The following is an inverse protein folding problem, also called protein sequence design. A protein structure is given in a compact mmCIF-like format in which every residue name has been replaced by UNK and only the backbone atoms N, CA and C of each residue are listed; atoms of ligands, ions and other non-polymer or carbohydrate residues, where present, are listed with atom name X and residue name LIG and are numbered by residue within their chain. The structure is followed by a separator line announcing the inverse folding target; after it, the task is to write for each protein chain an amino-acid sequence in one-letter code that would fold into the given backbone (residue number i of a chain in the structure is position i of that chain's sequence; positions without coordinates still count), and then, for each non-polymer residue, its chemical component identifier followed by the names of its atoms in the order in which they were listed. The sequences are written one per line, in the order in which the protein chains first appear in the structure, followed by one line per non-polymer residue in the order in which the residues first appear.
data_IF_208361350721
#
_entry.id   IF_208361350721
#
_cell.length_a   1.000
_cell.length_b   1.000
_cell.length_c   1.000
_cell.angle_alpha   90.00
_cell.angle_beta   90.00
_cell.angle_gamma   90.00
#
_symmetry.space_group_name_H-M   'P 1'
#
loop_
_entity.id
_entity.type
_entity.pdbx_description
1 polymer ?
#
# COMPACT_ATOMS: atom_id res chain seq x y z
N UNK A 1 -0.55 -54.48 30.19
CA UNK A 1 -1.26 -53.91 29.42
C UNK A 1 -0.91 -52.24 28.85
N UNK A 2 0.00 -52.28 27.84
CA UNK A 2 0.09 -50.85 28.03
C UNK A 2 -0.68 -50.57 27.07
N UNK A 3 -1.21 -48.82 26.85
CA UNK A 3 -2.02 -48.30 26.04
C UNK A 3 -1.19 -47.20 25.54
N UNK A 4 -1.21 -47.20 24.44
CA UNK A 4 -0.47 -46.29 23.27
C UNK A 4 -1.51 -45.14 22.77
N UNK A 5 -0.56 -43.63 23.70
CA UNK A 5 -1.81 -42.81 23.60
C UNK A 5 -1.63 -42.25 22.00
N UNK A 6 -2.63 -42.75 21.13
CA UNK A 6 -2.39 -42.01 19.75
C UNK A 6 -2.83 -40.46 19.32
N UNK A 7 -2.00 -39.54 19.42
CA UNK A 7 -2.37 -38.17 19.65
C UNK A 7 -2.84 -37.94 17.99
N UNK A 8 -3.61 -37.96 17.60
CA UNK A 8 -4.24 -37.12 16.30
C UNK A 8 -3.25 -35.51 16.22
N UNK A 9 -2.85 -35.82 15.17
CA UNK A 9 -2.09 -34.28 14.07
C UNK A 9 -2.97 -34.34 13.34
N UNK A 10 -3.60 -33.03 13.95
CA UNK A 10 -4.83 -32.30 13.45
C UNK A 10 -3.77 -31.16 12.62
N UNK A 11 -4.01 -30.41 10.94
CA UNK A 11 -3.67 -30.13 9.85
C UNK A 11 -3.08 -28.46 10.80
N UNK A 12 -2.04 -28.60 10.96
CA UNK A 12 -1.20 -26.92 10.85
C UNK A 12 -2.07 -25.93 10.13
N UNK A 13 -3.18 -25.35 10.98
CA UNK A 13 -3.63 -24.58 10.07
C UNK A 13 -1.75 -23.81 9.98
N UNK A 14 -1.58 -23.43 8.87
CA UNK A 14 -0.83 -22.37 8.40
C UNK A 14 -1.48 -20.59 8.68
N UNK A 15 -0.51 -19.72 9.50
CA UNK A 15 -1.16 -18.33 10.04
C UNK A 15 -1.75 -17.98 8.54
N UNK A 16 -2.76 -16.37 8.39
CA UNK A 16 -2.48 -16.36 7.06
C UNK A 16 -1.12 -15.38 6.48
N UNK A 17 -0.09 -15.49 7.57
CA UNK A 17 1.02 -14.77 6.83
C UNK A 17 1.89 -15.51 6.25
N UNK A 18 1.45 -16.89 5.61
CA UNK A 18 2.22 -17.84 4.54
C UNK A 18 1.52 -17.66 3.02
N UNK A 19 0.53 -16.81 2.55
CA UNK A 19 0.45 -16.89 1.53
C UNK A 19 0.59 -15.45 0.67
N UNK A 20 1.47 -14.32 1.07
CA UNK A 20 2.41 -13.72 0.45
C UNK A 20 3.59 -13.65 0.26
N UNK A 21 3.97 -13.78 -1.06
CA UNK A 21 5.41 -14.26 -1.79
C UNK A 21 6.33 -13.70 -1.18
N UNK A 22 7.15 -14.56 0.06
CA UNK A 22 8.07 -14.44 0.86
C UNK A 22 9.07 -14.16 -0.60
N UNK A 23 9.38 -14.30 -1.65
CA UNK A 23 10.31 -14.45 -2.11
C UNK A 23 10.74 -13.03 -2.87
N UNK A 24 10.10 -11.59 -2.68
CA UNK A 24 10.27 -11.22 -3.41
C UNK A 24 10.84 -9.48 -2.67
N UNK A 25 10.77 -9.57 -1.34
CA UNK A 25 11.36 -8.14 -0.95
C UNK A 25 11.82 -8.72 0.73
N UNK A 26 12.84 -9.36 0.43
CA UNK A 26 13.91 -9.27 2.01
C UNK A 26 14.82 -8.24 2.19
N UNK A 27 15.40 -7.53 1.06
CA UNK A 27 16.52 -6.86 1.16
C UNK A 27 16.08 -5.61 2.34
N UNK A 28 16.97 -5.29 3.31
CA UNK A 28 16.37 -4.35 4.22
C UNK A 28 16.72 -2.71 3.46
N UNK A 29 17.84 -2.92 2.87
CA UNK A 29 18.84 -1.83 1.99
C UNK A 29 17.87 -1.50 1.09
N UNK A 30 16.68 -2.02 0.36
CA UNK A 30 15.60 -1.15 -0.92
C UNK A 30 15.08 -0.04 -0.36
N UNK A 31 15.17 1.05 -0.30
CA UNK A 31 14.33 2.24 -0.11
C UNK A 31 12.94 1.74 -0.53
N UNK A 32 12.44 1.89 0.87
CA UNK A 32 10.41 1.45 0.96
C UNK A 32 9.80 2.70 0.79
N UNK A 33 9.01 2.73 0.46
CA UNK A 33 8.06 3.93 0.54
C UNK A 33 6.64 3.65 1.13
N UNK A 34 6.20 3.69 2.71
CA UNK A 34 4.21 3.20 3.18
C UNK A 34 3.87 4.07 2.21
N UNK A 35 3.09 3.61 1.54
CA UNK A 35 1.96 4.54 0.76
C UNK A 35 0.69 4.61 0.88
N UNK A 36 0.20 5.82 1.20
CA UNK A 36 -1.40 5.90 1.44
C UNK A 36 -1.94 6.87 0.10
N UNK A 37 -2.95 5.85 -0.16
CA UNK A 37 -4.13 6.20 -1.53
C UNK A 37 -5.22 7.61 -1.56
N UNK A 38 -5.34 7.50 -0.23
CA UNK A 38 -6.84 8.75 -0.32
C UNK A 38 -6.30 9.97 0.11
N UNK A 39 -6.12 11.34 -0.49
CA UNK A 39 -5.14 12.52 -0.49
C UNK A 39 -3.79 12.41 -1.01
N UNK A 40 -3.67 11.05 -1.17
CA UNK A 40 -2.10 11.27 -2.24
C UNK A 40 -2.09 11.36 -3.19
N UNK A 41 -2.58 9.97 -4.11
CA UNK A 41 -2.88 9.36 -5.20
C UNK A 41 -3.82 9.98 -5.67
N UNK A 42 -4.80 10.79 -5.09
CA UNK A 42 -6.00 11.55 -5.47
C UNK A 42 -6.41 12.20 -4.39
N UNK A 43 -6.93 13.75 -4.91
CA UNK A 43 -7.19 14.69 -3.92
C UNK A 43 -8.53 14.81 -3.26
N UNK A 44 -8.23 14.77 -2.09
CA UNK A 44 -9.77 15.00 -1.55
C UNK A 44 -10.52 16.22 -1.71
N UNK A 45 -11.82 15.55 -2.63
CA UNK A 45 -12.39 17.22 -2.97
C UNK A 45 -13.50 17.81 -1.53
N UNK A 46 -13.33 19.11 -1.52
CA UNK A 46 -14.39 19.71 -0.80
C UNK A 46 -16.16 19.07 -0.71
N UNK A 47 -16.23 18.46 -1.62
CA UNK A 47 -17.52 18.47 -1.45
C UNK A 47 -18.30 17.11 -0.54
N UNK A 48 -17.73 16.73 0.43
CA UNK A 48 -18.16 15.34 0.75
C UNK A 48 -18.29 14.29 0.03
N UNK A 49 -18.68 14.39 -1.20
CA UNK A 49 -19.15 12.73 -1.79
C UNK A 49 -17.68 11.55 -1.17
N UNK A 50 -17.81 11.17 -0.18
CA UNK A 50 -17.06 10.35 0.31
C UNK A 50 -16.77 9.36 -0.76
N UNK A 51 -15.43 9.12 -1.17
CA UNK A 51 -14.98 7.99 -1.86
C UNK A 51 -15.33 6.72 -1.49
N UNK A 52 -15.73 6.70 -0.06
CA UNK A 52 -16.20 5.48 0.37
C UNK A 52 -17.42 4.74 0.28
N UNK A 53 -18.74 5.93 -0.44
CA UNK A 53 -19.42 5.23 -1.22
C UNK A 53 -19.11 4.45 -2.74
N UNK A 54 -18.35 5.15 -2.97
CA UNK A 54 -17.37 4.86 -4.63
C UNK A 54 -16.56 3.71 -4.58
N UNK A 55 -16.03 3.44 -3.16
CA UNK A 55 -15.23 2.06 -2.89
C UNK A 55 -16.41 0.86 -2.37
N UNK A 56 -17.46 1.77 -1.79
CA UNK A 56 -18.03 0.18 -1.56
C UNK A 56 -19.47 0.07 -2.91
N UNK A 57 -18.49 0.45 -3.58
CA UNK A 57 -19.68 0.33 -4.88
C UNK A 57 -18.61 -0.28 -6.41
N UNK A 58 -17.38 -0.42 -5.81
CA UNK A 58 -16.20 -0.76 -6.94
C UNK A 58 -15.84 -2.22 -6.06
N UNK A 59 -16.14 -1.87 -4.52
CA UNK A 59 -15.89 -3.41 -4.01
C UNK A 59 -17.37 -4.32 -4.40
N UNK A 60 -18.29 -3.84 -4.52
CA UNK A 60 -19.46 -4.67 -5.18
C UNK A 60 -19.34 -5.14 -6.35
N UNK A 61 -18.65 -4.07 -6.86
CA UNK A 61 -19.09 -4.69 -8.72
C UNK A 61 -17.69 -5.51 -8.79
N UNK A 62 -16.43 -4.88 -8.06
CA UNK A 62 -15.83 -6.56 -8.22
C UNK A 62 -15.67 -7.80 -7.51
N UNK A 63 -16.56 -7.76 -7.04
CA UNK A 63 -17.21 -9.00 -6.01
C UNK A 63 -18.01 -9.61 -7.02
N UNK A 64 -19.20 -8.80 -8.18
CA UNK A 64 -19.71 -9.30 -9.50
C UNK A 64 -18.82 -9.56 -10.39
N UNK A 65 -17.81 -9.13 -10.35
CA UNK A 65 -17.29 -9.41 -12.15
C UNK A 65 -15.89 -10.61 -11.69
N UNK A 66 -16.02 -11.21 -10.73
CA UNK A 66 -15.37 -12.56 -10.24
C UNK A 66 -15.62 -13.37 -11.18
N UNK A 67 -15.92 -13.44 -12.26
CA UNK A 67 -15.75 -14.48 -13.33
C UNK A 67 -15.08 -13.39 -14.98
N UNK A 68 -15.16 -11.76 -14.50
CA UNK A 68 -14.04 -11.49 -15.77
C UNK A 68 -12.61 -11.49 -15.86
N UNK A 69 -11.91 -11.53 -16.82
CA UNK A 69 -10.61 -11.33 -17.25
C UNK A 69 -9.87 -10.59 -16.85
N UNK A 70 -8.57 -10.70 -15.89
CA UNK A 70 -7.79 -9.83 -15.27
C UNK A 70 -7.88 -7.81 -15.79
N UNK A 71 -7.59 -8.52 -17.04
CA UNK A 71 -7.86 -6.99 -18.56
C UNK A 71 -8.93 -6.24 -18.44
N UNK A 72 -9.88 -6.93 -17.69
CA UNK A 72 -11.40 -6.16 -17.91
C UNK A 72 -11.00 -5.66 -16.24
N UNK A 73 -10.99 -5.94 -15.49
CA UNK A 73 -10.74 -5.15 -13.97
C UNK A 73 -9.85 -4.25 -13.78
N UNK A 74 -8.65 -4.22 -14.83
CA UNK A 74 -8.16 -2.77 -14.79
C UNK A 74 -8.51 -1.78 -15.34
N UNK A 75 -9.54 -2.02 -16.51
CA UNK A 75 -9.59 -0.90 -17.47
C UNK A 75 -10.98 -0.46 -16.82
N UNK A 76 -11.86 -1.14 -15.65
CA UNK A 76 -13.12 -0.16 -15.67
C UNK A 76 -12.13 1.16 -14.38
N UNK A 77 -11.10 0.60 -13.33
CA UNK A 77 -10.29 1.12 -12.69
C UNK A 77 -9.86 2.98 -12.95
N UNK A 78 -9.64 2.35 -14.48
CA UNK A 78 -8.40 3.89 -14.77
C UNK A 78 -9.36 5.42 -14.76
N UNK A 79 -9.93 5.74 -13.62
CA UNK A 79 -9.72 7.10 -13.52
C UNK A 79 -10.32 7.35 -12.25
N UNK A 80 -9.34 6.50 -11.33
CA UNK A 80 -9.78 7.28 -9.94
C UNK A 80 -8.24 8.13 -9.17
N UNK A 81 -7.35 7.51 -9.75
CA UNK A 81 -6.13 7.96 -9.66
C UNK A 81 -5.64 9.37 -10.44
N UNK A 82 -5.10 10.60 -9.78
CA UNK A 82 -5.02 11.94 -10.75
C UNK A 82 -3.54 11.77 -11.26
N UNK A 83 -3.62 12.03 -12.79
CA UNK A 83 -2.38 11.77 -13.43
C UNK A 83 -0.62 12.63 -13.05
N UNK A 84 -1.57 13.38 -13.03
CA UNK A 84 -0.33 14.57 -12.31
C UNK A 84 0.02 13.90 -11.08
N UNK A 85 -0.53 13.17 -9.94
CA UNK A 85 0.05 13.06 -8.82
C UNK A 85 0.94 11.88 -9.02
N UNK A 86 0.15 10.78 -9.72
CA UNK A 86 0.86 9.61 -10.20
C UNK A 86 1.89 10.05 -11.42
N UNK A 87 2.29 11.08 -12.10
CA UNK A 87 3.17 11.31 -12.86
C UNK A 87 4.13 11.49 -11.32
N UNK A 88 4.10 12.30 -10.54
CA UNK A 88 5.51 12.96 -10.09
C UNK A 88 5.54 11.92 -8.70
N UNK A 89 4.74 10.61 -8.80
CA UNK A 89 5.28 9.54 -7.73
C UNK A 89 5.95 8.84 -8.59
N UNK A 90 5.52 8.54 -9.70
CA UNK A 90 6.46 7.55 -11.13
C UNK A 90 8.14 8.39 -10.70
N UNK A 91 7.94 9.34 -11.03
CA UNK A 91 9.15 10.31 -10.98
C UNK A 91 9.97 9.88 -9.90
N UNK A 92 9.56 10.45 -8.75
CA UNK A 92 10.09 9.81 -7.64
C UNK A 92 10.80 8.31 -7.29
N UNK A 93 9.73 7.33 -7.46
CA UNK A 93 10.04 5.95 -7.02
C UNK A 93 11.36 5.22 -8.18
N UNK A 94 11.65 6.15 -9.83
CA UNK A 94 12.32 5.73 -10.65
C UNK A 94 13.38 6.79 -10.02
N UNK A 95 13.56 7.72 -9.87
CA UNK A 95 14.68 8.25 -8.92
C UNK A 95 15.35 7.60 -7.71
N UNK A 96 14.69 7.18 -6.85
CA UNK A 96 15.01 6.85 -5.67
C UNK A 96 15.34 5.28 -5.49
N UNK A 97 15.05 4.32 -6.76
CA UNK A 97 14.80 2.91 -6.90
C UNK A 97 13.90 2.37 -5.81
N UNK A 98 13.25 3.11 -5.10
CA UNK A 98 12.07 2.69 -3.88
C UNK A 98 10.98 1.55 -4.48
N UNK A 99 10.98 0.85 -3.30
CA UNK A 99 9.38 -0.18 -3.65
C UNK A 99 8.18 0.24 -2.67
N UNK A 100 6.89 0.30 -3.08
CA UNK A 100 5.68 0.16 -2.29
C UNK A 100 5.63 -0.52 -1.13
N UNK A 101 5.31 0.02 -0.24
CA UNK A 101 4.52 -0.91 1.22
C UNK A 101 2.87 -0.25 1.01
N UNK A 102 2.20 -0.50 0.95
CA UNK A 102 0.65 -0.23 1.22
C UNK A 102 0.32 -0.02 3.02
N UNK A 103 0.29 1.32 3.30
CA UNK A 103 -0.46 1.71 4.33
C UNK A 103 -1.52 2.00 4.56
N UNK A 104 -2.20 2.71 3.63
CA UNK A 104 -3.79 2.91 3.16
C UNK A 104 -5.21 1.79 3.67
N UNK A 105 -6.06 2.48 3.93
CA UNK A 105 -7.35 1.65 4.03
C UNK A 105 -7.57 0.65 2.97
N UNK A 106 -6.75 0.95 2.11
CA UNK A 106 -7.30 0.10 0.62
C UNK A 106 -6.28 -1.03 0.56
N UNK A 107 -5.36 -1.71 1.35
CA UNK A 107 -5.07 -2.49 1.70
C UNK A 107 -5.84 -3.81 2.50
N UNK A 108 -7.09 -3.40 3.01
CA UNK A 108 -8.04 -4.68 3.60
C UNK A 108 -8.63 -5.25 2.76
N UNK A 109 -8.69 -4.96 1.50
CA UNK A 109 -9.43 -6.01 0.90
C UNK A 109 -8.50 -6.22 -0.53
N UNK A 110 -8.38 -7.74 -1.01
CA UNK A 110 -8.12 -8.55 -2.14
C UNK A 110 -8.54 -7.44 -3.32
N UNK A 111 -9.46 -7.12 -3.60
CA UNK A 111 -9.96 -6.26 -4.73
C UNK A 111 -9.97 -4.34 -5.10
N UNK A 112 -9.59 -3.97 -3.44
CA UNK A 112 -8.24 -2.60 -3.15
C UNK A 112 -7.14 -2.87 -4.00
N UNK A 113 -6.45 -3.75 -3.52
CA UNK A 113 -4.81 -3.84 -3.57
C UNK A 113 -4.64 -4.05 -5.04
N UNK A 114 -5.40 -4.94 -5.93
CA UNK A 114 -5.84 -5.46 -6.87
C UNK A 114 -5.60 -4.13 -8.02
N UNK A 115 -6.46 -3.03 -7.74
CA UNK A 115 -6.84 -1.88 -8.20
C UNK A 115 -5.95 -1.10 -7.86
N UNK A 116 -5.08 -1.04 -7.07
CA UNK A 116 -3.92 -0.06 -6.75
C UNK A 116 -2.15 -0.57 -7.50
N UNK A 117 -2.35 -1.98 -7.35
CA UNK A 117 -1.60 -2.55 -8.32
C UNK A 117 -1.56 -1.74 -10.07
N UNK A 118 -2.95 -2.28 -10.32
CA UNK A 118 -3.10 -2.08 -11.78
C UNK A 118 -3.06 -0.24 -12.30
N UNK A 119 -3.19 0.24 -10.88
CA UNK A 119 -2.86 1.90 -11.11
C UNK A 119 -1.42 2.38 -11.34
N UNK A 120 -0.94 1.57 -10.41
CA UNK A 120 0.61 1.85 -10.16
C UNK A 120 1.72 1.16 -11.85
N UNK A 121 0.81 0.16 -11.96
CA UNK A 121 1.77 -0.48 -13.25
C UNK A 121 1.02 0.33 -14.48
N UNK A 122 0.02 0.23 -14.41
CA UNK A 122 -0.38 1.61 -15.76
C UNK A 122 0.41 3.15 -15.55
N UNK A 123 0.98 3.70 -14.80
CA UNK A 123 1.80 4.94 -14.47
C UNK A 123 3.32 4.26 -14.65
N UNK A 124 3.64 2.76 -15.23
CA UNK A 124 5.22 2.80 -15.16
C UNK A 124 6.29 2.56 -13.85
N UNK A 125 4.85 2.21 -12.43
CA UNK A 125 5.87 2.25 -11.54
C UNK A 125 5.68 0.62 -11.25
N UNK A 126 6.26 -0.32 -9.94
CA UNK A 126 5.93 -1.57 -9.47
C UNK A 126 5.12 -1.09 -8.81
N UNK A 127 4.76 -2.69 -9.11
CA UNK A 127 3.22 -3.42 -7.99
C UNK A 127 3.61 -3.10 -6.70
N UNK A 128 2.75 -2.79 -5.91
CA UNK A 128 3.04 -2.94 -4.18
C UNK A 128 3.80 -3.97 -3.47
N UNK A 129 4.89 -3.83 -3.44
CA UNK A 129 5.88 -5.38 -2.68
C UNK A 129 4.95 -6.15 -1.47
N UNK A 130 4.47 -5.54 -0.61
CA UNK A 130 3.73 -5.44 0.68
C UNK A 130 2.67 -4.77 1.55
N UNK A 131 2.41 -4.90 2.57
CA UNK A 131 1.15 -4.41 3.04
C UNK A 131 1.42 -4.31 4.65
N UNK A 132 1.23 -3.24 5.30
CA UNK A 132 0.97 -2.91 7.04
C UNK A 132 0.30 -4.05 7.41
N UNK A 133 0.28 -4.63 8.54
CA UNK A 133 -0.56 -5.60 9.30
C UNK A 133 -1.53 -4.59 10.01
N UNK A 134 -2.98 -4.85 9.33
CA UNK A 134 -4.30 -5.02 10.31
C UNK A 134 -4.15 -5.52 11.84
N UNK A 135 -4.26 -4.72 12.50
CA UNK A 135 -4.05 -5.11 14.36
C UNK A 135 -3.78 -4.47 15.22
N UNK A 136 -3.88 -2.87 15.17
CA UNK A 136 -3.41 -1.65 15.54
C UNK A 136 -3.98 -0.63 15.66
N UNK A 137 -4.38 0.30 16.27
CA UNK A 137 -5.20 1.73 16.68
C UNK A 137 -4.84 2.17 15.16
N UNK A 138 -3.18 2.69 15.61
CA UNK A 138 -2.54 3.71 14.65
C UNK A 138 -2.17 3.05 13.83
N UNK A 139 -1.85 3.60 12.49
CA UNK A 139 -1.16 3.79 11.40
C UNK A 139 0.27 3.77 11.82
N UNK A 140 0.76 4.74 12.03
CA UNK A 140 2.32 5.17 12.22
C UNK A 140 2.47 4.02 13.02
N UNK A 141 2.13 3.05 13.98
CA UNK A 141 2.84 2.14 15.04
C UNK A 141 2.82 0.64 13.87
N UNK A 142 1.60 0.51 12.71
CA UNK A 142 1.72 -0.50 11.68
C UNK A 142 3.22 -0.23 11.15
N UNK A 143 2.71 0.88 10.58
CA UNK A 143 4.31 1.25 9.63
C UNK A 143 5.83 0.97 10.66
N UNK A 144 5.82 1.39 12.00
CA UNK A 144 7.20 0.81 12.39
C UNK A 144 7.13 -0.71 12.71
N UNK A 145 5.79 -0.95 13.25
CA UNK A 145 5.91 -2.86 13.55
C UNK A 145 6.68 -3.34 12.39
N UNK A 146 6.32 -3.07 10.96
CA UNK A 146 6.77 -3.22 9.38
C UNK A 146 8.10 -2.82 9.32
N UNK A 147 8.72 -1.86 9.83
CA UNK A 147 10.11 -1.76 9.67
C UNK A 147 10.76 -2.40 10.89
N UNK A 148 10.30 -2.51 11.48
CA UNK A 148 11.26 -3.52 12.74
C UNK A 148 11.26 -4.52 12.53
N UNK A 149 9.70 -5.39 11.49
CA UNK A 149 10.11 -6.61 11.16
C UNK A 149 10.58 -7.07 10.42
N UNK A 150 10.90 -6.34 9.93
CA UNK A 150 11.96 -6.44 8.08
C UNK A 150 13.02 -5.80 8.19
N UNK A 151 13.80 -5.08 9.05
CA UNK A 151 14.52 -4.33 9.55
C UNK A 151 14.74 -3.59 8.45
N UNK A 152 14.28 -2.29 7.93
CA UNK A 152 14.28 -1.62 6.95
C UNK A 152 15.14 -0.49 7.71
N UNK A 153 16.19 -0.29 6.29
CA UNK A 153 17.22 1.00 6.73
C UNK A 153 16.72 2.28 5.92
N UNK A 154 15.87 2.20 4.96
CA UNK A 154 15.65 3.48 4.54
C UNK A 154 13.86 3.27 4.19
N UNK A 155 13.41 4.13 4.58
CA UNK A 155 12.48 4.34 4.39
C UNK A 155 11.25 5.44 4.61
N UNK A 156 10.44 5.83 4.10
CA UNK A 156 9.62 7.11 4.35
C UNK A 156 8.14 6.63 4.14
N UNK A 157 7.13 7.47 4.76
CA UNK A 157 6.30 7.57 4.77
C UNK A 157 5.61 8.74 4.01
N UNK A 158 4.12 8.19 3.32
CA UNK A 158 3.89 9.20 2.63
C UNK A 158 2.25 9.39 3.17
N UNK A 159 1.83 9.96 3.34
CA UNK A 159 0.37 10.30 3.98
C UNK A 159 -0.42 11.93 4.25
N UNK A 160 -1.53 11.95 3.84
CA UNK A 160 -2.16 13.03 4.43
C UNK A 160 -2.70 13.51 6.05
N UNK A 161 -2.75 12.51 6.38
CA UNK A 161 -3.01 12.49 7.87
C UNK A 161 -1.88 12.80 8.43
N UNK A 162 -2.00 13.50 9.82
CA UNK A 162 -1.02 13.63 10.98
C UNK A 162 -0.37 12.20 11.22
N UNK A 163 0.81 11.99 10.73
CA UNK A 163 1.42 10.67 11.78
C UNK A 163 2.13 11.25 12.73
N UNK A 164 2.36 10.51 13.44
CA UNK A 164 3.52 10.31 14.86
C UNK A 164 4.79 10.27 14.59
N UNK A 165 5.18 10.42 13.09
CA UNK A 165 6.61 9.74 12.71
C UNK A 165 7.55 10.65 12.74
N UNK A 166 9.15 10.45 12.65
CA UNK A 166 9.89 11.38 13.04
C UNK A 166 10.11 12.34 11.65
N UNK A 167 10.35 13.22 11.53
CA UNK A 167 10.15 14.43 10.23
C UNK A 167 11.19 13.68 8.80
N UNK A 168 12.33 12.70 9.11
CA UNK A 168 13.14 12.54 8.42
C UNK A 168 12.43 10.68 7.92
N UNK A 169 11.36 10.22 8.18
CA UNK A 169 10.74 9.03 8.11
C UNK A 169 9.49 9.52 7.30
N UNK A 170 9.17 10.82 7.08
CA UNK A 170 7.73 11.01 6.78
C UNK A 170 7.47 12.22 6.33
N UNK A 171 6.89 12.26 5.02
CA UNK A 171 6.14 13.51 3.96
C UNK A 171 4.56 13.81 4.24
N UNK A 172 4.22 14.78 4.22
CA UNK A 172 2.88 14.60 4.82
C UNK A 172 2.55 15.54 3.33
N UNK A 173 0.98 15.08 2.77
CA UNK A 173 1.09 15.45 1.90
C UNK A 173 -0.31 16.49 1.93
N UNK A 174 -0.49 17.59 1.32
CA UNK A 174 -1.73 18.27 1.03
C UNK A 174 -3.34 17.69 0.77
N UNK A 175 -4.08 16.92 1.41
CA UNK A 175 -5.50 16.12 0.87
C UNK A 175 -6.26 16.96 0.08
N UNK A 176 -5.80 18.19 -0.16
CA UNK A 176 -6.64 18.63 -1.08
C UNK A 176 -5.95 19.07 -2.61
N UNK A 177 -5.01 18.65 -2.66
CA UNK A 177 -3.41 19.11 -4.15
C UNK A 177 -3.18 17.35 -4.23
N UNK A 178 -3.04 16.64 -3.46
CA UNK A 178 -2.49 15.36 -3.03
C UNK A 178 -0.69 15.59 -3.46
N UNK A 179 -0.34 14.60 -3.92
CA UNK A 179 1.14 14.36 -3.98
C UNK A 179 1.99 14.96 -5.39
N UNK A 180 2.43 15.92 -4.99
CA UNK A 180 3.35 16.99 -6.21
C UNK A 180 4.77 16.92 -6.13
N UNK A 181 5.71 17.34 -7.19
CA UNK A 181 7.09 17.24 -7.43
C UNK A 181 8.03 17.76 -6.08
N UNK A 182 7.18 18.82 -5.93
CA UNK A 182 7.82 19.04 -4.28
C UNK A 182 7.86 17.97 -2.97
N UNK A 183 6.97 17.35 -2.81
CA UNK A 183 6.80 16.23 -1.88
C UNK A 183 7.61 15.16 -2.90
N UNK A 184 7.55 14.95 -3.81
CA UNK A 184 8.70 13.73 -4.87
C UNK A 184 10.16 14.51 -4.52
N UNK A 185 10.55 15.55 -4.26
CA UNK A 185 12.04 16.46 -3.68
C UNK A 185 12.06 15.48 -2.62
N UNK A 186 11.23 15.78 -1.46
CA UNK A 186 11.20 16.28 0.17
C UNK A 186 11.37 13.87 0.11
N UNK A 187 10.55 13.26 -0.41
CA UNK A 187 11.10 11.71 0.08
C UNK A 187 12.14 11.66 -0.98
N UNK A 188 12.81 12.23 -1.80
CA UNK A 188 13.91 11.89 -2.44
C UNK A 188 15.06 12.07 -1.60
N UNK A 189 15.17 13.09 -1.24
CA UNK A 189 16.12 13.69 -0.05
C UNK A 189 16.54 12.76 1.01
N UNK A 190 15.05 12.38 1.58
CA UNK A 190 14.76 11.40 2.57
C UNK A 190 15.93 10.31 2.35
N UNK A 191 15.13 9.32 1.09
CA UNK A 191 15.22 8.20 0.65
C UNK A 191 17.21 8.14 0.25
N UNK A 192 17.57 9.30 -0.31
CA UNK A 192 19.05 8.69 -0.72
C UNK A 192 20.18 9.65 0.10
N UNK A 193 19.56 10.28 1.56
CA UNK A 193 20.88 10.03 2.05
C UNK A 193 21.12 9.04 3.60
#
# INVERSE_FOLDING_TARGET
MEVDPLAPSGPTIKSPRSIFNESRTRDPTIPTIFLDIDGVCHPLKPSGHCLRASMDALAARADAEMDLPEDAVASTITGEFEPENMRALAACVQQCGARFVLSSTWRETAPQRRAVDAQLIAAGMPPISGYTMLGTRWRYEQILQYVHEFKLTKWVAIDDAELRLPCEHYVRVDPAVGFTDRDAECVCALLLA
#
